data_IF_787145552078
#
_entry.id   IF_787145552078
#
_cell.length_a   1.000
_cell.length_b   1.000
_cell.length_c   1.000
_cell.angle_alpha   90.00
_cell.angle_beta   90.00
_cell.angle_gamma   90.00
#
_symmetry.space_group_name_H-M   'P 1'
#
loop_
_entity.id
_entity.type
_entity.pdbx_description
1 polymer ?
#
# COMPACT_ATOMS: atom_id res chain seq x y z
N UNK A 1 -0.17 16.37 -9.50
CA UNK A 1 1.16 15.48 -9.75
C UNK A 1 2.52 16.08 -9.82
N UNK A 2 3.49 16.16 -9.03
CA UNK A 2 4.79 16.68 -9.24
C UNK A 2 5.76 15.83 -10.47
N UNK A 3 5.12 15.53 -11.27
CA UNK A 3 6.17 14.44 -12.06
C UNK A 3 7.43 13.63 -11.77
N UNK A 4 6.99 13.57 -10.57
CA UNK A 4 8.57 12.51 -10.15
C UNK A 4 9.13 11.36 -11.19
N UNK A 5 7.76 10.95 -11.73
CA UNK A 5 8.13 9.74 -12.33
C UNK A 5 7.95 10.08 -13.85
N UNK A 6 8.49 11.30 -14.37
CA UNK A 6 8.47 11.55 -15.72
C UNK A 6 9.23 10.91 -16.78
N UNK A 7 9.97 9.90 -16.65
CA UNK A 7 10.57 9.06 -17.41
C UNK A 7 9.61 7.45 -17.59
N UNK A 8 8.62 7.40 -16.66
CA UNK A 8 7.35 6.70 -17.25
C UNK A 8 6.17 7.11 -17.09
N UNK A 9 5.46 8.23 -16.94
CA UNK A 9 4.23 8.94 -17.45
C UNK A 9 4.75 9.63 -19.19
N UNK A 10 3.66 9.15 -19.84
CA UNK A 10 3.50 10.22 -20.97
C UNK A 10 2.32 10.10 -20.68
N UNK A 11 2.47 11.85 -21.36
CA UNK A 11 1.36 12.94 -21.07
C UNK A 11 0.81 13.16 -22.41
N UNK A 12 -0.89 13.09 -22.25
CA UNK A 12 -1.78 13.54 -21.25
C UNK A 12 -2.18 11.57 -20.58
N UNK A 13 -2.20 11.98 -19.28
CA UNK A 13 -2.34 10.54 -18.43
C UNK A 13 -3.47 11.45 -17.40
N UNK A 14 -4.35 9.82 -16.85
CA UNK A 14 -5.37 9.98 -15.82
C UNK A 14 -3.97 9.56 -14.41
N UNK A 15 -4.70 9.88 -13.45
CA UNK A 15 -3.98 9.36 -11.95
C UNK A 15 -4.52 8.31 -11.28
N UNK A 16 -4.22 8.10 -10.80
CA UNK A 16 -4.66 6.76 -9.79
C UNK A 16 -4.51 5.46 -10.55
N UNK A 17 -3.84 4.25 -8.94
CA UNK A 17 -3.27 2.96 -9.54
C UNK A 17 -3.96 1.91 -8.93
N UNK A 18 -5.06 2.21 -7.84
CA UNK A 18 -5.92 1.29 -7.46
C UNK A 18 -7.45 1.87 -7.26
N UNK A 19 -8.55 0.91 -6.89
CA UNK A 19 -9.42 1.26 -6.41
C UNK A 19 -10.23 0.32 -6.54
N UNK A 20 -12.04 0.58 -6.43
CA UNK A 20 -13.15 -0.23 -6.81
C UNK A 20 -13.94 -0.11 -8.12
N UNK A 21 -14.43 -0.65 -8.49
CA UNK A 21 -15.87 -0.49 -10.11
C UNK A 21 -16.21 -1.34 -10.32
N UNK A 22 -17.55 -1.36 -11.11
CA UNK A 22 -18.37 -2.46 -11.56
C UNK A 22 -18.59 -2.47 -12.53
N UNK A 23 -18.30 -3.65 -12.94
CA UNK A 23 -18.23 -4.00 -14.33
C UNK A 23 -19.57 -3.37 -15.44
N UNK A 24 -19.39 -2.19 -16.14
CA UNK A 24 -20.66 -2.12 -17.16
C UNK A 24 -21.35 -2.28 -18.20
N UNK A 25 -20.16 -3.09 -18.69
CA UNK A 25 -20.11 -3.95 -20.24
C UNK A 25 -19.42 -4.97 -19.82
N UNK A 26 -19.17 -6.42 -20.64
CA UNK A 26 -17.94 -7.22 -21.42
C UNK A 26 -18.19 -7.76 -22.21
N UNK A 27 -16.63 -8.17 -23.04
CA UNK A 27 -17.47 -8.57 -24.78
C UNK A 27 -17.97 -10.16 -23.77
N UNK A 28 -18.81 -10.66 -25.36
CA UNK A 28 -18.75 -12.09 -25.33
C UNK A 28 -17.94 -13.35 -24.93
N UNK A 29 -18.12 -14.22 -23.98
CA UNK A 29 -17.25 -14.66 -23.30
C UNK A 29 -16.41 -14.54 -22.35
N UNK A 30 -16.61 -13.59 -21.69
CA UNK A 30 -16.00 -12.60 -20.55
C UNK A 30 -16.22 -13.87 -19.53
N UNK A 31 -15.04 -14.12 -18.20
CA UNK A 31 -15.65 -14.30 -16.98
C UNK A 31 -16.19 -13.59 -16.38
N UNK A 32 -16.57 -11.90 -16.38
CA UNK A 32 -16.80 -10.95 -15.94
C UNK A 32 -17.96 -10.65 -16.67
N UNK A 33 -19.30 -10.54 -15.04
CA UNK A 33 -20.58 -10.10 -15.83
C UNK A 33 -21.12 -8.20 -15.53
N UNK A 34 -21.62 -8.20 -16.71
CA UNK A 34 -22.31 -6.87 -16.02
C UNK A 34 -22.75 -6.63 -14.28
N UNK A 35 -22.81 -5.55 -13.51
CA UNK A 35 -23.25 -5.56 -12.09
C UNK A 35 -21.84 -6.09 -11.85
N UNK A 36 -20.86 -6.65 -11.58
CA UNK A 36 -20.07 -7.37 -10.72
C UNK A 36 -18.93 -6.03 -10.53
N UNK A 37 -18.81 -5.95 -8.89
CA UNK A 37 -17.84 -5.89 -8.37
C UNK A 37 -16.63 -6.49 -8.87
N UNK A 38 -15.39 -5.40 -8.89
CA UNK A 38 -14.72 -5.63 -9.24
C UNK A 38 -13.33 -4.86 -8.89
N UNK A 39 -11.98 -5.40 -8.67
CA UNK A 39 -10.85 -4.16 -8.10
C UNK A 39 -9.62 -4.27 -9.37
N UNK A 40 -9.25 -3.26 -9.98
CA UNK A 40 -8.47 -3.21 -11.13
C UNK A 40 -6.68 -3.31 -10.46
N UNK A 41 -6.52 -4.18 -10.66
CA UNK A 41 -5.15 -4.84 -10.45
C UNK A 41 -3.93 -4.14 -12.29
N UNK A 42 -3.41 -3.88 -11.35
CA UNK A 42 -2.06 -2.78 -12.34
C UNK A 42 -2.66 -2.31 -13.77
N UNK A 43 -3.68 -0.83 -13.43
CA UNK A 43 -3.80 -0.19 -14.39
C UNK A 43 -3.46 1.47 -13.77
N UNK A 44 -3.21 1.94 -14.61
CA UNK A 44 -2.95 3.82 -14.26
C UNK A 44 -4.30 4.14 -14.91
N UNK A 45 -4.63 5.49 -14.05
CA UNK A 45 -5.59 5.97 -14.65
C UNK A 45 -7.36 5.21 -13.93
N UNK A 46 -7.07 5.09 -12.45
CA UNK A 46 -8.09 4.69 -11.86
C UNK A 46 -9.34 5.98 -11.00
N UNK A 47 -8.49 6.96 -11.43
CA UNK A 47 -9.24 8.39 -10.64
C UNK A 47 -9.82 8.69 -11.82
N UNK A 48 -11.12 8.20 -12.80
CA UNK A 48 -12.17 8.62 -14.00
C UNK A 48 -13.31 8.16 -13.65
N UNK A 49 -14.37 8.41 -14.16
CA UNK A 49 -15.65 7.87 -13.94
C UNK A 49 -15.65 5.91 -14.74
N UNK A 50 -15.13 5.84 -16.15
CA UNK A 50 -14.78 4.75 -16.58
C UNK A 50 -13.54 4.65 -17.16
N UNK A 51 -13.05 3.76 -17.09
CA UNK A 51 -12.30 2.68 -18.04
C UNK A 51 -12.06 1.39 -18.46
N UNK A 52 -11.42 1.36 -19.63
CA UNK A 52 -11.25 -0.13 -20.85
C UNK A 52 -10.16 -0.75 -19.71
N UNK A 53 -10.11 -2.30 -19.26
CA UNK A 53 -9.24 -2.38 -18.44
C UNK A 53 -9.40 -4.21 -19.32
N UNK A 54 -8.55 -4.91 -19.69
CA UNK A 54 -8.34 -6.06 -20.05
C UNK A 54 -8.55 -7.31 -18.41
N UNK A 55 -9.87 -8.21 -18.99
CA UNK A 55 -10.35 -8.70 -17.90
C UNK A 55 -9.00 -9.25 -16.86
N UNK A 56 -8.34 -9.92 -17.44
CA UNK A 56 -7.18 -10.57 -16.65
C UNK A 56 -6.70 -9.86 -15.03
N UNK A 57 -6.71 -8.74 -15.69
CA UNK A 57 -6.36 -7.47 -14.14
C UNK A 57 -7.26 -7.31 -13.47
N UNK A 58 -8.72 -7.82 -13.47
CA UNK A 58 -9.76 -7.34 -12.53
C UNK A 58 -10.15 -8.36 -12.04
N UNK A 59 -10.12 -8.12 -10.48
CA UNK A 59 -10.47 -8.91 -9.55
C UNK A 59 -11.69 -8.68 -8.79
N UNK A 60 -12.20 -9.76 -9.28
CA UNK A 60 -14.07 -10.11 -8.68
C UNK A 60 -13.78 -9.99 -7.25
N UNK A 61 -14.86 -8.92 -6.49
CA UNK A 61 -14.88 -8.48 -5.43
C UNK A 61 -15.85 -9.14 -4.46
N UNK A 62 -16.33 -10.18 -3.50
CA UNK A 62 -17.31 -10.34 -2.71
C UNK A 62 -17.84 -9.56 -1.71
N UNK A 63 -19.17 -9.68 -2.33
CA UNK A 63 -20.50 -8.81 -1.80
C UNK A 63 -20.23 -8.71 -0.05
N UNK A 64 -19.51 -8.95 0.65
CA UNK A 64 -19.28 -9.44 1.98
C UNK A 64 -18.20 -8.31 1.97
N UNK A 65 -17.21 -7.47 1.22
CA UNK A 65 -16.16 -6.90 1.43
C UNK A 65 -16.61 -5.60 1.24
N UNK A 66 -16.23 -4.82 2.23
CA UNK A 66 -16.92 -3.60 2.33
C UNK A 66 -16.54 -2.31 0.85
N UNK A 67 -17.19 -1.58 0.49
CA UNK A 67 -16.89 -0.91 -0.62
C UNK A 67 -15.15 -0.02 -0.37
N UNK A 68 -14.97 0.61 0.79
CA UNK A 68 -13.71 1.08 1.42
C UNK A 68 -12.28 0.44 1.28
N UNK A 69 -12.85 -1.04 2.26
CA UNK A 69 -11.70 -2.13 2.49
C UNK A 69 -11.33 -1.89 0.99
N UNK A 70 -12.12 -2.80 0.02
CA UNK A 70 -12.49 -3.58 -1.55
C UNK A 70 -11.36 -2.04 -2.25
N UNK A 71 -11.51 -1.05 -2.44
CA UNK A 71 -10.73 -0.17 -2.91
C UNK A 71 -9.22 0.38 -2.43
N UNK A 72 -8.89 -0.06 -1.54
CA UNK A 72 -7.71 -0.52 -0.48
C UNK A 72 -7.08 -1.63 -0.78
N UNK A 73 -7.47 -2.26 -1.19
CA UNK A 73 -7.00 -4.16 -0.96
C UNK A 73 -5.95 -4.35 -1.46
N UNK A 74 -5.67 -4.04 -2.40
CA UNK A 74 -4.25 -4.04 -3.48
C UNK A 74 -2.89 -3.54 -3.36
N UNK A 75 -2.27 -2.17 -3.16
CA UNK A 75 -1.00 -1.83 -3.45
C UNK A 75 -0.60 -1.89 -1.82
N UNK A 76 -1.30 -1.38 -1.19
CA UNK A 76 -0.45 -1.21 0.24
C UNK A 76 -0.67 -2.49 0.86
N UNK A 77 -1.56 -3.73 0.89
CA UNK A 77 -1.56 -4.53 1.62
C UNK A 77 -0.34 -5.72 1.16
N UNK A 78 -0.70 -5.62 -0.36
CA UNK A 78 0.19 -6.55 -1.41
C UNK A 78 1.46 -6.01 -1.24
N UNK A 79 2.21 -4.84 -0.81
CA UNK A 79 3.03 -3.96 -0.69
C UNK A 79 3.65 -4.73 0.92
N UNK A 80 3.13 -4.54 1.84
CA UNK A 80 3.20 -5.20 3.21
C UNK A 80 3.87 -6.54 3.02
N UNK A 81 2.82 -7.57 3.03
CA UNK A 81 3.19 -8.82 2.20
C UNK A 81 4.11 -9.37 1.49
N UNK A 82 4.21 -8.59 0.96
CA UNK A 82 6.10 -8.86 -0.23
C UNK A 82 7.23 -8.64 0.86
N UNK A 83 6.93 -6.90 1.25
CA UNK A 83 7.96 -6.83 2.44
C UNK A 83 8.30 -8.14 3.45
N UNK A 84 7.34 -8.47 4.26
CA UNK A 84 7.67 -9.21 5.21
C UNK A 84 7.86 -11.25 5.00
N UNK A 85 7.50 -11.18 3.49
CA UNK A 85 8.06 -12.19 3.16
C UNK A 85 9.26 -12.14 2.23
N UNK A 86 9.94 -11.07 2.07
CA UNK A 86 11.37 -10.69 1.14
C UNK A 86 12.23 -10.20 2.75
N UNK A 87 11.87 -10.12 3.58
CA UNK A 87 12.74 -9.80 4.86
C UNK A 87 12.04 -10.61 6.37
N UNK A 88 12.25 -11.83 7.11
CA UNK A 88 11.92 -12.56 7.63
C UNK A 88 11.76 -11.55 9.32
N UNK A 89 11.06 -11.50 9.94
CA UNK A 89 10.90 -10.27 11.16
C UNK A 89 11.10 -11.20 12.44
N UNK A 90 10.54 -12.61 12.40
CA UNK A 90 10.16 -13.27 13.29
C UNK A 90 11.69 -12.88 14.43
N UNK A 91 11.21 -12.84 15.56
CA UNK A 91 12.58 -12.71 16.70
C UNK A 91 12.85 -11.21 16.48
N UNK A 92 12.37 -10.37 15.72
CA UNK A 92 13.27 -8.89 15.24
C UNK A 92 12.34 -7.90 16.16
N UNK A 93 13.49 -7.23 16.39
CA UNK A 93 12.81 -5.87 16.69
C UNK A 93 12.61 -4.51 15.42
N UNK A 94 11.77 -4.34 14.92
CA UNK A 94 11.33 -3.30 13.98
C UNK A 94 11.42 -1.89 13.66
N UNK A 95 11.43 -1.30 13.23
CA UNK A 95 11.06 0.37 12.85
C UNK A 95 10.05 0.81 11.79
N UNK A 96 9.50 1.37 12.19
CA UNK A 96 8.98 1.65 10.66
C UNK A 96 8.62 3.35 10.90
N UNK A 97 9.32 4.10 9.74
CA UNK A 97 8.81 5.29 9.62
C UNK A 97 7.70 5.77 9.02
N UNK A 98 6.51 6.70 8.98
CA UNK A 98 5.49 7.04 8.24
C UNK A 98 4.79 6.11 8.47
N UNK A 99 4.61 5.82 9.83
CA UNK A 99 3.71 4.42 10.99
C UNK A 99 2.35 5.04 10.60
N UNK A 100 1.84 6.57 10.37
CA UNK A 100 0.44 6.13 10.17
C UNK A 100 0.03 6.15 8.79
N UNK A 101 0.45 5.52 8.02
CA UNK A 101 0.19 5.72 6.77
C UNK A 101 0.05 3.79 6.68
N UNK A 102 -1.22 3.40 5.53
CA UNK A 102 -1.99 2.12 5.43
C UNK A 102 -1.42 0.86 5.65
N UNK A 103 0.06 1.46 4.61
CA UNK A 103 0.63 0.51 4.17
C UNK A 103 1.87 0.33 5.51
N UNK A 104 2.34 1.12 6.41
CA UNK A 104 3.15 0.59 7.53
C UNK A 104 2.29 0.40 9.01
N UNK A 105 1.12 0.52 8.82
CA UNK A 105 0.65 -0.02 9.86
C UNK A 105 0.23 -1.80 9.53
N UNK A 106 -0.27 -1.87 8.29
CA UNK A 106 -0.24 -3.40 8.01
C UNK A 106 0.77 -3.76 8.27
N UNK A 107 2.03 -3.37 7.86
CA UNK A 107 2.83 -4.08 7.79
C UNK A 107 3.64 -4.28 9.71
N UNK A 108 3.67 -3.53 10.26
CA UNK A 108 3.49 -3.50 11.63
C UNK A 108 2.75 -4.93 12.48
N UNK A 109 1.23 -4.37 12.19
CA UNK A 109 0.04 -5.51 12.67
C UNK A 109 0.84 -7.19 12.05
N UNK A 110 0.64 -7.13 11.02
CA UNK A 110 1.18 -8.75 10.43
C UNK A 110 2.74 -9.01 10.76
N UNK A 111 3.31 -8.35 11.11
CA UNK A 111 4.68 -8.49 11.12
C UNK A 111 4.42 -9.29 12.93
N UNK A 112 3.88 -8.62 13.63
CA UNK A 112 3.89 -8.70 15.19
C UNK A 112 3.15 -10.23 15.19
N UNK A 113 1.86 -10.33 14.53
CA UNK A 113 1.57 -11.51 14.11
C UNK A 113 2.58 -12.79 13.50
N UNK A 114 3.40 -12.29 12.98
CA UNK A 114 4.78 -13.13 12.16
C UNK A 114 5.86 -13.45 13.44
N UNK A 115 5.49 -12.78 14.49
CA UNK A 115 6.18 -13.23 15.58
C UNK A 115 7.81 -12.24 16.02
N UNK A 116 7.48 -10.80 15.74
CA UNK A 116 8.34 -9.64 15.64
C UNK A 116 8.18 -9.71 17.19
N UNK A 117 9.77 -9.23 18.16
CA UNK A 117 9.63 -8.74 19.30
C UNK A 117 9.22 -7.76 19.49
N UNK A 118 9.14 -6.38 18.79
CA UNK A 118 8.48 -5.43 18.78
C UNK A 118 8.42 -4.81 17.59
N UNK A 119 7.58 -3.93 17.49
CA UNK A 119 7.33 -2.84 16.24
C UNK A 119 7.49 -1.41 16.84
N UNK A 120 7.99 -0.31 16.33
CA UNK A 120 8.28 1.73 16.84
C UNK A 120 7.82 1.93 15.67
N UNK A 121 6.79 2.94 15.74
CA UNK A 121 6.22 3.53 14.54
C UNK A 121 6.71 5.26 14.77
N UNK A 122 7.35 5.63 13.89
CA UNK A 122 7.48 6.98 13.78
C UNK A 122 6.90 7.80 13.20
N UNK A 123 6.26 8.50 13.25
CA UNK A 123 4.61 9.61 13.40
C UNK A 123 4.91 11.34 13.52
N UNK A 124 4.63 11.99 12.71
CA UNK A 124 4.41 13.40 12.90
C UNK A 124 3.71 14.11 13.81
N UNK A 125 2.50 13.58 13.63
CA UNK A 125 0.98 13.94 14.56
C UNK A 125 1.08 13.21 15.90
N UNK A 126 0.48 13.46 16.61
CA UNK A 126 0.19 12.66 18.22
C UNK A 126 -1.37 12.14 18.00
N UNK A 127 -2.22 12.64 16.94
CA UNK A 127 -3.68 11.96 16.92
C UNK A 127 -3.68 10.30 16.15
N UNK A 128 -2.42 10.01 15.58
CA UNK A 128 -1.97 8.52 15.41
C UNK A 128 -1.32 7.56 16.53
N UNK A 129 -1.00 8.29 17.35
CA UNK A 129 -1.13 7.52 18.29
C UNK A 129 -1.57 6.08 19.14
N UNK A 130 -2.77 6.79 19.57
CA UNK A 130 -4.01 5.53 20.05
C UNK A 130 -4.26 4.83 18.68
N UNK A 131 -4.05 5.18 17.73
CA UNK A 131 -4.58 4.07 16.54
C UNK A 131 -3.23 2.63 16.30
N UNK A 132 -2.41 3.46 16.55
CA UNK A 132 -0.60 3.00 16.67
C UNK A 132 -0.84 1.90 17.98
N UNK A 133 -1.12 2.36 18.76
CA UNK A 133 -1.04 1.41 20.35
C UNK A 133 -2.03 0.80 20.13
N UNK A 134 -3.55 0.61 19.49
CA UNK A 134 -4.23 -0.24 19.70
C UNK A 134 -3.68 -1.47 18.54
N UNK A 135 -2.74 -0.98 18.16
CA UNK A 135 -2.38 -2.08 16.74
C UNK A 135 -0.93 -3.16 17.51
N UNK A 136 -0.61 -2.35 18.81
CA UNK A 136 0.80 -2.98 18.96
C UNK A 136 1.58 -2.60 19.00
N UNK A 137 1.65 -1.14 18.19
CA UNK A 137 3.05 -0.75 17.50
C UNK A 137 3.20 0.49 18.63
N UNK A 138 4.34 0.87 18.77
CA UNK A 138 5.02 1.64 20.01
C UNK A 138 4.98 3.33 19.51
N UNK A 139 4.42 4.32 19.16
CA UNK A 139 4.33 5.52 18.20
C UNK A 139 5.81 6.33 18.84
N UNK A 140 6.57 6.88 18.30
CA UNK A 140 7.31 7.57 18.61
C UNK A 140 7.40 9.03 17.68
N UNK A 141 6.93 9.93 18.27
CA UNK A 141 6.78 11.72 17.32
C UNK A 141 8.39 11.36 16.85
N UNK A 142 8.05 12.50 15.66
CA UNK A 142 9.40 12.50 14.91
C UNK A 142 10.40 13.73 15.13
N UNK A 143 9.59 14.62 16.49
CA UNK A 143 10.31 15.51 17.28
C UNK A 143 11.45 14.99 18.32
N UNK A 144 11.20 13.91 18.76
CA UNK A 144 11.99 13.07 19.68
C UNK A 144 13.05 12.45 19.41
N UNK A 145 13.96 13.31 18.52
CA UNK A 145 15.58 12.73 18.01
C UNK A 145 16.35 11.50 18.86
N UNK A 146 16.48 11.85 20.05
CA UNK A 146 16.84 11.17 21.17
C UNK A 146 16.30 9.61 21.45
N UNK A 147 14.92 9.74 21.08
CA UNK A 147 14.01 8.29 21.40
C UNK A 147 13.89 7.30 20.02
N UNK A 148 14.38 8.23 18.89
CA UNK A 148 14.41 7.82 17.41
C UNK A 148 16.02 7.12 17.40
N UNK A 149 16.72 7.75 17.94
CA UNK A 149 17.97 7.64 17.73
C UNK A 149 18.48 6.19 18.65
N UNK A 150 17.76 5.81 19.92
CA UNK A 150 17.66 5.15 21.03
C UNK A 150 17.21 3.37 20.10
N UNK A 151 16.20 3.76 20.01
CA UNK A 151 15.53 2.81 19.42
C UNK A 151 15.70 2.21 17.98
N UNK A 152 16.30 3.39 16.99
CA UNK A 152 16.75 2.70 16.01
C UNK A 152 18.66 1.74 16.37
N UNK A 153 18.89 2.14 17.40
CA UNK A 153 20.41 1.64 17.47
C UNK A 153 20.47 -0.07 17.83
N UNK A 154 18.83 -0.52 18.56
CA UNK A 154 18.28 -1.65 18.61
C UNK A 154 17.83 -2.04 18.37
N UNK A 155 17.55 -1.58 16.66
CA UNK A 155 16.02 -2.35 15.66
C UNK A 155 16.93 -3.76 15.26
N UNK A 156 16.92 -4.63 14.55
CA UNK A 156 17.35 -5.39 13.63
C UNK A 156 17.01 -5.16 12.11
N UNK A 157 15.90 -4.61 11.99
CA UNK A 157 15.04 -3.93 10.90
C UNK A 157 14.65 -2.64 10.57
N UNK A 158 14.22 -2.30 9.72
CA UNK A 158 13.98 -0.51 9.45
C UNK A 158 13.45 -0.53 7.86
N UNK A 159 12.18 -0.09 8.43
CA UNK A 159 11.21 -0.29 6.81
C UNK A 159 11.68 1.40 6.62
N UNK A 160 11.72 2.06 5.60
CA UNK A 160 11.76 3.52 5.65
C UNK A 160 11.08 3.68 4.20
N UNK A 161 10.18 4.62 4.34
CA UNK A 161 9.43 5.33 3.33
C UNK A 161 9.50 6.83 3.29
N UNK A 162 10.08 7.10 4.05
CA UNK A 162 11.00 8.76 4.07
C UNK A 162 11.92 9.08 3.36
N UNK A 163 13.20 8.44 3.51
CA UNK A 163 14.42 8.32 2.39
C UNK A 163 14.97 9.16 3.69
N UNK A 164 14.97 9.68 4.53
CA UNK A 164 15.48 10.73 4.88
C UNK A 164 17.35 9.71 4.62
N UNK A 165 18.47 10.71 4.71
CA UNK A 165 19.87 10.06 4.55
C UNK A 165 19.99 9.15 6.14
N UNK A 166 20.55 8.03 5.25
CA UNK A 166 21.00 6.68 6.14
C UNK A 166 21.88 7.19 7.56
N UNK A 167 22.63 8.26 7.73
CA UNK A 167 23.66 8.80 8.90
C UNK A 167 22.75 9.54 10.04
N UNK A 168 21.08 9.45 9.62
CA UNK A 168 20.40 9.53 11.52
C UNK A 168 20.28 8.15 11.72
N UNK A 169 20.45 6.88 10.81
CA UNK A 169 19.77 5.63 11.73
C UNK A 169 20.74 4.56 10.96
N UNK A 170 22.01 5.06 11.85
CA UNK A 170 23.55 4.30 11.39
C UNK A 170 23.73 2.79 11.40
N UNK A 171 22.70 2.04 11.32
CA UNK A 171 23.27 0.51 11.25
C UNK A 171 22.36 -0.80 10.61
N UNK A 172 21.14 0.29 10.07
CA UNK A 172 20.13 -1.18 9.53
C UNK A 172 19.79 -0.95 8.26
N UNK A 173 19.99 -2.42 7.56
CA UNK A 173 19.46 -2.30 6.45
C UNK A 173 18.13 -1.95 6.09
N UNK A 174 18.13 -0.64 5.37
CA UNK A 174 17.07 0.25 5.29
C UNK A 174 15.67 -0.74 4.04
N UNK A 175 14.29 -0.93 3.86
CA UNK A 175 13.73 -1.51 2.82
C UNK A 175 12.73 0.03 2.71
N UNK A 176 12.53 0.64 1.56
CA UNK A 176 12.49 2.08 0.91
C UNK A 176 10.66 1.40 0.12
N UNK A 177 9.59 1.49 0.33
CA UNK A 177 8.30 1.96 -0.09
C UNK A 177 7.67 3.28 0.23
N UNK A 178 7.03 3.83 -1.09
CA UNK A 178 5.94 5.13 -0.67
C UNK A 178 4.84 4.87 -1.48
N UNK A 179 3.58 5.05 -1.27
CA UNK A 179 2.29 5.48 -2.09
C UNK A 179 1.24 6.05 -1.42
N UNK A 180 0.79 7.46 -1.54
CA UNK A 180 -0.22 7.93 -0.77
C UNK A 180 -1.59 8.12 -1.10
N UNK A 181 -1.74 7.38 -2.25
CA UNK A 181 -3.15 8.23 -3.56
C UNK A 181 -4.21 7.12 -4.32
N UNK A 182 -5.21 7.07 -3.35
CA UNK A 182 -6.71 6.35 -3.35
C UNK A 182 -7.78 6.79 -3.23
N UNK A 183 -8.89 6.36 -4.43
CA UNK A 183 -10.09 6.92 -5.04
C UNK A 183 -10.78 6.58 -5.98
N UNK A 184 -11.58 5.15 -6.23
CA UNK A 184 -12.62 4.88 -6.78
C UNK A 184 -12.96 5.30 -8.80
N UNK A 185 -12.97 4.23 -9.28
CA UNK A 185 -13.32 4.42 -10.55
C UNK A 185 -14.60 3.32 -11.07
N UNK A 186 -15.31 3.33 -12.43
CA UNK A 186 -16.30 2.54 -12.74
C UNK A 186 -15.41 1.60 -14.06
N UNK A 187 -15.46 0.67 -14.12
CA UNK A 187 -14.63 -0.08 -15.14
C UNK A 187 -15.17 -0.85 -16.26
N UNK A 188 -14.83 -0.94 -17.74
CA UNK A 188 -15.12 -1.62 -18.74
C UNK A 188 -14.23 -2.46 -19.03
N UNK A 189 -14.86 -3.83 -19.05
CA UNK A 189 -13.71 -5.44 -19.78
C UNK A 189 -13.79 -5.10 -21.39
N UNK A 190 -12.30 -4.65 -21.54
CA UNK A 190 -12.18 -4.46 -22.69
C UNK A 190 -11.70 -6.01 -23.61
N UNK A 191 -12.09 -6.10 -24.77
CA UNK A 191 -11.32 -7.84 -25.61
C UNK A 191 -10.43 -6.86 -26.16
N UNK A 192 -9.17 -8.50 -25.80
CA UNK A 192 -8.03 -8.23 -26.57
C UNK A 192 -8.03 -8.00 -28.11
N UNK A 193 -7.63 -6.75 -28.90
CA UNK A 193 -7.97 -6.53 -30.42
C UNK A 193 -7.10 -7.90 -31.11
N UNK A 194 -6.11 -8.43 -30.89
CA UNK A 194 -4.84 -9.55 -31.16
C UNK A 194 -5.84 -11.24 -30.87
N UNK A 195 -6.77 -11.03 -30.13
CA UNK A 195 -7.24 -12.46 -29.82
C UNK A 195 -8.34 -12.79 -31.10
N UNK A 196 -7.36 -14.19 -31.97
CA UNK A 196 -8.71 -15.06 -32.86
C UNK A 196 -8.63 -15.97 -32.47
#
# INVERSE_FOLDING_TARGET
MTGAYRHRTRLPAVAGYEGLGEVVAAPYGSRLAAGQRVLPLRGGGTWQRFIDLDETWLVPVPPAVDDLLAARGYINPLTAMLMLKRWPVAGKHLVLTAASSSCASLLGQWALAMGARSVSGIIRSPQHRACLEQSGIYPILDTDRALMEKVSQHSDLVFDAVGRRTGEYAAVGAARVVDPDLLWAVIRAAADPDAR
#
